data_IF_092198601600
#
_entry.id   IF_092198601600
#
_cell.length_a   1.000
_cell.length_b   1.000
_cell.length_c   1.000
_cell.angle_alpha   90.00
_cell.angle_beta   90.00
_cell.angle_gamma   90.00
#
_symmetry.space_group_name_H-M   'P 1'
#
loop_
_entity.id
_entity.type
_entity.pdbx_description
1 polymer ?
#
# COMPACT_ATOMS: atom_id res chain seq x y z
N UNK A 1 -0.01 12.51 7.65
CA UNK A 1 -0.57 12.27 6.68
C UNK A 1 -1.63 11.26 6.86
N UNK A 2 -2.69 11.36 6.75
CA UNK A 2 -3.77 10.45 7.07
C UNK A 2 -4.08 10.06 5.89
N UNK A 3 -4.46 9.25 4.63
CA UNK A 3 -4.85 8.46 3.82
C UNK A 3 -5.98 7.90 3.61
N UNK A 4 -7.24 8.32 4.98
CA UNK A 4 -8.15 7.48 5.94
C UNK A 4 -9.12 8.81 5.21
N UNK A 5 -9.12 9.66 4.70
CA UNK A 5 -10.78 10.55 3.43
C UNK A 5 -9.94 10.56 2.31
N UNK A 6 -8.71 10.42 1.50
CA UNK A 6 -8.30 10.28 0.43
C UNK A 6 -9.35 9.30 -0.28
N UNK A 7 -9.44 10.06 -1.98
CA UNK A 7 -10.55 9.53 -2.59
C UNK A 7 -12.14 9.64 -1.85
N UNK A 8 -12.56 9.92 -0.54
CA UNK A 8 -14.00 9.60 0.31
C UNK A 8 -14.62 10.33 -1.20
N UNK A 9 -14.26 11.84 -1.59
CA UNK A 9 -15.50 12.14 -3.02
C UNK A 9 -14.97 12.15 -4.18
N UNK A 10 -14.59 11.17 -4.35
CA UNK A 10 -13.35 10.77 -5.55
C UNK A 10 -14.90 10.25 -6.80
N UNK A 11 -15.57 10.95 -7.41
CA UNK A 11 -16.38 11.03 -8.59
C UNK A 11 -15.83 10.67 -9.60
N UNK A 12 -16.83 9.95 -10.62
CA UNK A 12 -16.24 9.60 -11.69
C UNK A 12 -15.61 10.47 -12.74
N UNK A 13 -14.59 10.17 -13.37
CA UNK A 13 -13.86 11.38 -14.13
C UNK A 13 -12.81 12.10 -13.35
N UNK A 14 -12.44 12.08 -12.07
CA UNK A 14 -11.61 13.09 -11.93
C UNK A 14 -10.49 12.30 -11.32
N UNK A 15 -9.48 12.88 -11.98
CA UNK A 15 -7.46 12.42 -11.76
C UNK A 15 -7.32 13.08 -10.77
N UNK A 16 -6.85 12.06 -9.60
CA UNK A 16 -6.24 12.33 -8.42
C UNK A 16 -4.58 11.56 -8.36
N UNK A 17 -3.80 12.58 -8.22
CA UNK A 17 -2.20 12.48 -7.94
C UNK A 17 -2.19 12.30 -6.04
N UNK A 18 -1.56 10.85 -6.01
CA UNK A 18 -1.75 10.68 -4.54
C UNK A 18 -0.16 10.57 -4.13
N UNK A 19 0.65 11.94 -3.33
CA UNK A 19 1.91 12.19 -3.30
C UNK A 19 2.15 11.10 -2.04
N UNK A 20 3.17 10.43 -1.80
CA UNK A 20 3.42 9.02 -0.69
C UNK A 20 5.01 9.90 -0.72
N UNK A 21 5.67 10.24 0.46
CA UNK A 21 6.94 9.79 1.04
C UNK A 21 7.79 8.84 1.36
N UNK A 22 8.87 8.26 0.52
CA UNK A 22 9.84 7.10 1.11
C UNK A 22 10.62 7.85 2.36
N UNK A 23 10.44 6.89 3.18
CA UNK A 23 11.58 7.50 4.24
C UNK A 23 13.05 6.93 3.54
N UNK A 24 14.15 8.15 3.80
CA UNK A 24 15.06 8.38 3.08
C UNK A 24 16.12 7.30 3.85
N UNK A 25 15.78 6.46 5.16
CA UNK A 25 16.16 5.08 5.51
C UNK A 25 15.74 3.81 4.93
N UNK A 26 14.45 4.24 3.61
CA UNK A 26 14.25 2.70 3.31
C UNK A 26 15.42 2.05 3.14
N UNK A 27 15.33 0.74 2.97
CA UNK A 27 16.19 -0.06 2.44
C UNK A 27 15.94 0.01 0.60
N UNK A 28 17.25 0.00 0.34
CA UNK A 28 17.56 -0.01 -1.39
C UNK A 28 17.13 -1.45 -1.97
N UNK A 29 16.48 -1.14 -2.99
CA UNK A 29 16.40 -2.70 -3.95
C UNK A 29 15.32 -2.33 -4.80
N UNK A 30 14.94 -3.66 -5.73
CA UNK A 30 13.64 -3.84 -6.46
C UNK A 30 12.60 -4.08 -5.21
N UNK A 31 11.18 -3.90 -5.43
CA UNK A 31 10.01 -3.72 -4.36
C UNK A 31 9.19 -3.81 -5.08
N UNK A 32 7.59 -4.33 -5.04
CA UNK A 32 6.23 -4.17 -5.54
C UNK A 32 6.12 -2.53 -5.02
N UNK A 33 5.58 -1.45 -5.51
CA UNK A 33 4.72 -0.87 -5.19
C UNK A 33 3.23 -1.06 -5.15
N UNK A 34 2.62 -1.70 -3.92
CA UNK A 34 1.13 -1.89 -4.24
C UNK A 34 0.13 -1.11 -3.55
N UNK A 35 -0.68 -0.33 -4.23
CA UNK A 35 -1.59 0.39 -4.08
C UNK A 35 -2.97 -0.15 -3.65
N UNK A 36 -3.64 -0.10 -2.84
CA UNK A 36 -4.77 -0.71 -2.20
C UNK A 36 -5.93 0.38 -1.82
N UNK A 37 -6.91 0.06 -2.33
CA UNK A 37 -7.85 1.07 -2.28
C UNK A 37 -9.36 0.29 -1.50
N UNK A 38 -9.82 0.83 -0.74
CA UNK A 38 -11.53 0.40 -0.25
C UNK A 38 -12.01 1.19 -0.92
N UNK A 39 -13.07 1.00 -1.75
CA UNK A 39 -13.95 1.77 -2.82
C UNK A 39 -15.05 2.32 -1.17
N UNK A 40 -15.71 3.34 -1.01
CA UNK A 40 -17.06 3.34 -0.64
C UNK A 40 -18.22 3.93 -1.17
N UNK A 41 -18.67 3.50 -1.95
CA UNK A 41 -19.83 3.62 -2.96
C UNK A 41 -20.06 2.25 -3.51
N UNK A 42 -21.30 1.79 -3.88
CA UNK A 42 -21.95 0.92 -3.96
C UNK A 42 -21.16 -0.56 -3.40
N UNK A 43 -21.04 -1.69 -3.72
CA UNK A 43 -20.61 -3.07 -3.11
C UNK A 43 -19.22 -2.55 -2.92
N UNK A 44 -19.20 -2.21 -1.58
CA UNK A 44 -17.37 -1.98 -0.53
C UNK A 44 -16.40 -3.26 -1.22
N UNK A 45 -15.60 -2.69 -2.34
CA UNK A 45 -14.76 -3.89 -2.61
C UNK A 45 -13.27 -3.24 -2.20
N UNK A 46 -12.35 -4.00 -2.93
CA UNK A 46 -10.84 -3.89 -2.48
C UNK A 46 -10.24 -3.90 -4.05
N UNK A 47 -9.88 -2.30 -3.84
CA UNK A 47 -8.77 -2.61 -5.30
C UNK A 47 -7.57 -2.71 -5.36
N UNK A 48 -6.42 -3.32 -5.95
CA UNK A 48 -5.23 -3.30 -5.90
C UNK A 48 -4.52 -3.08 -7.52
N UNK A 49 -3.47 -1.70 -7.34
CA UNK A 49 -3.10 -2.07 -8.29
C UNK A 49 -1.17 -2.06 -7.89
N UNK A 50 -0.28 -3.02 -8.72
CA UNK A 50 0.98 -3.44 -8.38
C UNK A 50 1.91 -2.57 -9.30
N UNK A 51 3.18 -2.06 -9.00
CA UNK A 51 4.25 -1.73 -9.92
C UNK A 51 5.30 -2.39 -9.69
N UNK A 52 6.15 -2.89 -10.80
CA UNK A 52 7.85 -2.77 -10.34
C UNK A 52 8.42 -1.51 -9.85
N UNK A 53 8.95 -1.22 -9.15
CA UNK A 53 10.01 -0.18 -8.21
C UNK A 53 11.11 -0.57 -7.88
N UNK A 54 12.06 0.50 -8.36
CA UNK A 54 13.33 0.73 -7.55
C UNK A 54 13.89 1.59 -6.59
N UNK A 55 13.81 1.21 -5.30
CA UNK A 55 14.11 2.16 -3.95
C UNK A 55 15.47 2.47 -3.92
N UNK A 56 15.65 3.51 -4.07
CA UNK A 56 16.92 4.05 -3.95
C UNK A 56 17.23 4.66 -2.18
N UNK A 57 17.56 3.75 -1.48
CA UNK A 57 17.81 4.15 -0.46
C UNK A 57 18.97 3.95 0.33
N UNK A 58 19.10 3.33 1.69
CA UNK A 58 20.38 2.87 2.50
C UNK A 58 20.79 1.66 2.00
N UNK A 59 21.87 0.50 2.37
CA UNK A 59 22.10 -0.92 2.34
C UNK A 59 21.64 -1.74 3.22
N UNK A 60 20.59 -2.59 3.56
CA UNK A 60 20.00 -2.94 4.25
C UNK A 60 19.16 -1.53 5.42
N UNK A 61 18.41 -2.30 6.05
CA UNK A 61 17.62 -1.12 6.84
C UNK A 61 16.20 -2.05 7.36
N UNK A 62 15.43 -0.97 7.60
CA UNK A 62 13.59 -1.21 8.08
C UNK A 62 12.76 -0.11 7.55
N UNK A 63 12.09 -0.67 7.48
CA UNK A 63 10.52 -0.07 6.70
C UNK A 63 9.83 0.25 7.90
N UNK A 64 9.48 0.58 8.16
CA UNK A 64 8.23 0.61 9.35
C UNK A 64 6.88 1.33 8.72
N UNK A 65 5.66 0.54 8.98
CA UNK A 65 4.31 1.24 9.07
C UNK A 65 2.99 0.93 9.21
N UNK A 66 2.03 0.67 8.90
CA UNK A 66 0.77 0.04 9.48
C UNK A 66 0.49 -1.36 8.01
N UNK A 67 -0.24 -2.31 8.58
CA UNK A 67 -0.74 -3.02 7.78
C UNK A 67 -1.84 -2.47 6.88
N UNK A 68 -2.37 -2.85 5.28
CA UNK A 68 -2.87 -2.44 5.19
C UNK A 68 -4.51 -3.30 5.51
N UNK A 69 -5.35 -2.44 5.25
CA UNK A 69 -6.37 -3.01 5.88
C UNK A 69 -7.85 -3.60 4.75
N UNK A 70 -7.90 -4.72 4.81
CA UNK A 70 -8.65 -5.85 3.87
C UNK A 70 -9.86 -5.99 4.83
N UNK A 71 -11.28 -4.85 4.17
CA UNK A 71 -12.27 -4.96 4.70
C UNK A 71 -13.41 -5.90 3.90
N UNK A 72 -14.63 -6.01 4.02
CA UNK A 72 -15.55 -6.75 3.33
C UNK A 72 -15.19 -7.90 2.73
N UNK A 73 -14.19 -8.88 3.05
CA UNK A 73 -13.53 -10.35 2.44
C UNK A 73 -13.34 -11.60 3.62
N UNK A 74 -14.97 -12.06 3.28
CA UNK A 74 -15.28 -13.11 4.13
C UNK A 74 -15.23 -12.77 5.97
N UNK A 75 -15.54 -13.59 6.73
CA UNK A 75 -16.12 -13.78 7.93
C UNK A 75 -14.82 -13.03 8.95
N UNK A 76 -13.59 -13.13 8.74
CA UNK A 76 -12.53 -13.01 9.15
C UNK A 76 -12.02 -11.05 8.92
N UNK A 77 -12.74 -10.45 8.53
CA UNK A 77 -12.08 -9.16 7.97
C UNK A 77 -13.71 -8.02 8.35
N UNK A 78 -13.17 -7.41 8.90
CA UNK A 78 -14.14 -6.15 8.96
C UNK A 78 -15.20 -5.96 8.16
N UNK A 79 -16.26 -6.24 8.48
CA UNK A 79 -17.64 -5.56 7.68
C UNK A 79 -17.76 -3.65 7.78
N UNK A 80 -17.37 -2.86 6.78
CA UNK A 80 -17.46 -1.76 6.64
C UNK A 80 -18.40 -1.44 5.56
N UNK A 81 -19.54 -0.53 6.36
CA UNK A 81 -20.83 -0.30 5.25
C UNK A 81 -20.43 0.80 4.48
N UNK A 82 -21.33 0.91 2.96
CA UNK A 82 -21.55 1.48 2.00
C UNK A 82 -21.70 3.01 2.87
N UNK A 83 -20.70 4.12 2.74
CA UNK A 83 -20.79 6.46 2.87
C UNK A 83 -22.52 6.24 2.97
N UNK A 84 -23.39 6.19 2.38
CA UNK A 84 -24.67 6.46 2.42
C UNK A 84 -25.51 5.77 3.23
N UNK A 85 -25.48 4.61 3.57
CA UNK A 85 -25.86 4.14 4.87
C UNK A 85 -25.45 4.00 6.40
N UNK A 86 -24.06 4.44 5.86
CA UNK A 86 -23.46 4.79 7.46
C UNK A 86 -22.76 6.15 7.48
N UNK A 87 -23.80 7.27 7.25
CA UNK A 87 -23.88 8.60 7.76
C UNK A 87 -22.50 9.31 7.33
N UNK A 88 -21.74 9.03 6.14
CA UNK A 88 -20.44 9.30 6.00
C UNK A 88 -19.57 8.31 6.66
N UNK A 89 -19.59 8.01 7.87
CA UNK A 89 -18.38 6.37 8.10
C UNK A 89 -17.78 6.17 6.78
N UNK A 90 -16.47 6.21 6.95
CA UNK A 90 -15.84 5.24 5.72
C UNK A 90 -15.03 4.28 6.11
N UNK A 91 -15.11 3.85 7.82
CA UNK A 91 -14.43 3.37 8.30
C UNK A 91 -12.68 3.95 9.24
N UNK A 92 -12.67 5.00 9.43
CA UNK A 92 -11.99 5.26 9.99
C UNK A 92 -10.82 4.82 11.08
N UNK A 93 -12.13 4.05 11.77
CA UNK A 93 -11.51 3.29 13.04
C UNK A 93 -11.06 2.51 12.74
N UNK A 94 -11.68 1.47 11.86
CA UNK A 94 -10.59 0.53 11.59
C UNK A 94 -9.41 0.85 10.60
N UNK A 95 -9.23 2.09 10.07
CA UNK A 95 -8.14 2.28 9.25
C UNK A 95 -6.96 2.58 10.69
N UNK A 96 -7.74 3.10 11.36
CA UNK A 96 -6.46 3.66 12.69
C UNK A 96 -6.34 2.18 13.46
N UNK A 97 -7.19 1.38 13.74
CA UNK A 97 -7.02 -0.01 14.41
C UNK A 97 -5.66 -0.68 13.62
N UNK A 98 -5.60 -0.37 12.66
CA UNK A 98 -4.22 -0.96 12.14
C UNK A 98 -2.96 -1.25 12.30
N UNK A 99 -2.52 -2.86 12.67
CA UNK A 99 -1.68 -3.02 13.41
C UNK A 99 -0.05 -2.12 12.76
N UNK A 100 1.17 -1.55 13.47
CA UNK A 100 2.41 -1.98 13.35
C UNK A 100 2.90 -2.88 12.49
N UNK A 101 3.63 -2.33 11.26
CA UNK A 101 4.60 -3.34 10.81
C UNK A 101 5.77 -3.19 10.21
N UNK A 102 6.79 -3.76 9.98
CA UNK A 102 7.96 -3.53 10.19
C UNK A 102 8.62 -4.63 8.84
N UNK A 103 9.16 -4.26 7.71
CA UNK A 103 10.00 -4.80 6.46
C UNK A 103 11.53 -4.52 7.59
N UNK A 104 12.35 -5.88 7.31
CA UNK A 104 14.16 -5.41 7.32
C UNK A 104 14.34 -6.51 6.55
N UNK A 105 15.33 -5.58 5.87
CA UNK A 105 16.42 -6.12 4.75
C UNK A 105 17.15 -6.15 5.16
N UNK A 106 18.33 -7.11 5.32
CA UNK A 106 19.78 -7.17 5.68
C UNK A 106 20.61 -6.12 5.02
N UNK A 107 21.20 -5.81 5.11
CA UNK A 107 22.74 -5.02 4.58
C UNK A 107 23.24 -6.22 3.34
N UNK A 108 23.22 -6.25 2.04
CA UNK A 108 24.00 -6.58 0.75
C UNK A 108 25.55 -5.88 1.50
N UNK A 109 26.09 -7.45 1.31
CA UNK A 109 27.58 -7.73 1.27
C UNK A 109 27.86 -7.49 0.15
N UNK A 110 29.09 -6.82 -0.34
CA UNK A 110 29.64 -6.91 -1.48
C UNK A 110 29.96 -8.40 -2.17
N UNK A 111 29.48 -9.07 -2.11
CA UNK A 111 29.84 -10.74 -2.73
C UNK A 111 29.13 -10.61 -4.17
N UNK A 112 30.31 -10.97 -5.07
CA UNK A 112 30.06 -10.65 -6.83
C UNK A 112 28.70 -11.17 -7.36
N UNK A 113 28.33 -9.51 -7.96
CA UNK A 113 27.22 -9.62 -8.58
C UNK A 113 27.52 -11.14 -9.76
N UNK A 114 26.49 -12.01 -9.16
CA UNK A 114 25.77 -13.36 -10.11
C UNK A 114 25.40 -12.16 -11.10
N UNK A 115 25.72 -11.96 -12.30
CA UNK A 115 25.28 -11.34 -13.83
C UNK A 115 24.22 -12.92 -14.16
N UNK A 116 22.60 -12.51 -13.53
CA UNK A 116 22.13 -13.22 -14.40
C UNK A 116 21.37 -12.43 -15.63
N UNK A 117 22.02 -12.47 -16.44
CA UNK A 117 21.86 -12.40 -18.11
C UNK A 117 20.25 -13.25 -18.08
N UNK A 118 19.31 -12.38 -17.86
CA UNK A 118 17.88 -13.19 -18.06
C UNK A 118 17.59 -11.88 -19.35
N UNK A 119 18.33 -12.98 -20.60
CA UNK A 119 17.70 -12.22 -21.85
C UNK A 119 16.12 -12.61 -21.56
N UNK A 120 15.56 -12.04 -21.93
CA UNK A 120 14.21 -12.12 -22.54
C UNK A 120 14.03 -11.66 -23.33
N UNK A 121 14.06 -12.11 -24.29
CA UNK A 121 13.36 -12.61 -25.42
C UNK A 121 12.19 -12.26 -26.17
N UNK A 122 11.61 -11.11 -26.77
CA UNK A 122 10.02 -10.61 -26.79
C UNK A 122 9.72 -11.85 -27.80
#
# INVERSE_FOLDING_TARGET
DIFQTCLGDASNGINYTLPFNLPADAPSGPAILNLIWNNNEGNREIYSSCSDVIIKGTNGGSLSGVEPLIANYGPNTPFIQEAVLANGNYGQAYFAARKPITVTVPAQTSSKRRSLNRIVNY
#
